data_IF_588026141508
#
_entry.id   IF_588026141508
#
_cell.length_a   1.000
_cell.length_b   1.000
_cell.length_c   1.000
_cell.angle_alpha   90.00
_cell.angle_beta   90.00
_cell.angle_gamma   90.00
#
_symmetry.space_group_name_H-M   'P 1'
#
loop_
_entity.id
_entity.type
_entity.pdbx_description
1 polymer ?
#
# COMPACT_ATOMS: atom_id res chain seq x y z
N UNK A 1 -2.64 -20.07 -63.21
CA UNK A 1 -1.93 -20.67 -62.68
C UNK A 1 -2.09 -20.14 -61.10
N UNK A 2 -2.31 -20.25 -60.15
CA UNK A 2 -2.29 -21.35 -59.02
C UNK A 2 -0.73 -21.04 -58.48
N UNK A 3 -1.16 -20.61 -57.01
CA UNK A 3 0.27 -20.44 -55.76
C UNK A 3 -0.14 -21.65 -55.39
N UNK A 4 1.34 -21.62 -54.49
CA UNK A 4 1.22 -22.47 -53.42
C UNK A 4 1.99 -21.34 -52.21
N UNK A 5 1.59 -21.06 -51.13
CA UNK A 5 1.33 -21.51 -50.05
C UNK A 5 2.91 -21.77 -49.31
N UNK A 6 3.53 -20.82 -48.46
CA UNK A 6 4.61 -20.67 -47.40
C UNK A 6 3.80 -21.03 -46.12
N UNK A 7 4.08 -22.47 -45.70
CA UNK A 7 3.60 -22.46 -44.50
C UNK A 7 4.50 -22.49 -43.37
N UNK A 8 3.72 -21.79 -41.93
CA UNK A 8 4.14 -22.69 -41.01
C UNK A 8 5.18 -22.96 -40.24
N UNK A 9 6.20 -22.15 -39.54
CA UNK A 9 7.01 -22.88 -38.94
C UNK A 9 6.59 -22.33 -37.58
N UNK A 10 5.63 -22.40 -36.87
CA UNK A 10 5.37 -22.17 -35.32
C UNK A 10 6.08 -23.29 -34.37
N UNK A 11 7.71 -22.51 -33.76
CA UNK A 11 8.57 -23.67 -33.05
C UNK A 11 7.96 -23.63 -32.07
N UNK A 12 7.08 -24.33 -31.50
CA UNK A 12 6.55 -25.26 -30.27
C UNK A 12 7.26 -25.55 -29.00
N UNK A 13 7.61 -23.88 -28.82
CA UNK A 13 8.60 -24.26 -27.82
C UNK A 13 7.42 -24.93 -26.30
N UNK A 14 8.15 -26.20 -25.83
CA UNK A 14 7.25 -26.72 -25.28
C UNK A 14 7.87 -26.91 -23.80
N UNK A 15 7.54 -26.58 -22.78
CA UNK A 15 8.21 -25.95 -21.43
C UNK A 15 8.54 -27.72 -20.60
N UNK A 16 9.52 -27.96 -20.71
CA UNK A 16 9.68 -29.74 -20.00
C UNK A 16 9.01 -29.03 -18.13
N UNK A 17 7.89 -29.96 -18.03
CA UNK A 17 7.43 -29.80 -16.46
C UNK A 17 8.23 -30.38 -15.55
N UNK A 18 9.04 -29.65 -14.84
CA UNK A 18 9.22 -29.78 -13.79
C UNK A 18 8.54 -30.37 -12.50
N UNK A 19 8.03 -32.02 -12.87
CA UNK A 19 7.96 -31.92 -11.38
C UNK A 19 8.29 -32.22 -10.20
N UNK A 20 8.73 -31.07 -9.12
CA UNK A 20 9.45 -30.99 -7.91
C UNK A 20 8.39 -31.32 -7.07
N UNK A 21 7.97 -32.55 -6.11
CA UNK A 21 6.99 -32.79 -4.88
C UNK A 21 7.57 -31.71 -4.10
N UNK A 22 5.89 -31.68 -3.36
CA UNK A 22 5.97 -30.44 -2.17
C UNK A 22 6.96 -30.64 -1.27
N UNK A 23 7.90 -29.16 -1.21
CA UNK A 23 8.63 -28.80 0.26
C UNK A 23 7.55 -28.79 0.98
N UNK A 24 7.52 -29.78 1.88
CA UNK A 24 6.74 -28.75 3.47
C UNK A 24 7.61 -28.22 3.78
N UNK A 25 6.73 -27.23 3.75
CA UNK A 25 7.41 -25.53 4.59
C UNK A 25 7.78 -26.06 5.85
N UNK A 26 8.71 -26.29 6.48
CA UNK A 26 9.24 -25.76 8.22
C UNK A 26 9.35 -24.42 8.01
N UNK A 27 8.12 -24.28 8.70
CA UNK A 27 8.39 -22.70 9.88
C UNK A 27 9.40 -22.81 11.00
N UNK A 28 10.21 -22.44 10.77
CA UNK A 28 11.13 -22.35 11.66
C UNK A 28 10.64 -20.94 12.04
N UNK A 29 10.04 -21.36 13.14
CA UNK A 29 9.56 -20.20 14.61
C UNK A 29 10.50 -19.78 15.17
N UNK A 30 11.29 -18.92 14.22
CA UNK A 30 12.73 -17.74 14.51
C UNK A 30 12.26 -17.58 16.02
N UNK A 31 12.95 -17.93 17.12
CA UNK A 31 12.56 -17.20 18.12
C UNK A 31 12.53 -15.50 18.89
N UNK A 32 11.43 -15.66 19.25
CA UNK A 32 11.62 -14.00 19.91
C UNK A 32 13.17 -13.98 20.28
N UNK A 33 13.80 -12.99 19.84
CA UNK A 33 14.69 -12.65 20.36
C UNK A 33 14.18 -11.95 22.00
N UNK A 34 13.46 -12.12 22.68
CA UNK A 34 13.31 -11.17 23.92
C UNK A 34 15.02 -10.32 24.33
N UNK A 35 15.22 -9.51 24.17
CA UNK A 35 16.23 -9.11 25.28
C UNK A 35 15.43 -8.52 26.17
N UNK A 36 16.10 -9.58 27.29
CA UNK A 36 16.10 -10.23 28.73
C UNK A 36 16.37 -8.82 29.12
N UNK A 37 15.63 -7.94 29.59
CA UNK A 37 16.07 -6.60 30.93
C UNK A 37 16.50 -7.47 31.47
N UNK A 38 17.74 -7.78 32.02
CA UNK A 38 18.25 -8.11 33.52
C UNK A 38 17.69 -7.15 34.50
N UNK A 39 16.37 -7.33 35.19
CA UNK A 39 15.96 -6.66 36.33
C UNK A 39 16.97 -8.06 37.17
N UNK A 40 17.89 -7.29 37.86
CA UNK A 40 18.44 -7.88 39.14
C UNK A 40 17.88 -8.27 40.06
N UNK A 41 17.63 -10.02 40.62
CA UNK A 41 16.90 -9.77 42.00
C UNK A 41 18.58 -10.21 42.94
N UNK A 42 18.35 -9.65 43.84
CA UNK A 42 19.08 -9.67 44.70
C UNK A 42 19.78 -11.49 45.42
N UNK A 43 20.69 -11.83 45.22
CA UNK A 43 21.54 -12.77 45.57
C UNK A 43 22.03 -12.09 47.15
N UNK A 44 21.46 -13.02 47.86
CA UNK A 44 21.54 -13.44 49.43
C UNK A 44 23.06 -14.34 49.62
N UNK A 45 24.25 -14.02 49.46
CA UNK A 45 25.44 -14.85 50.10
C UNK A 45 25.89 -14.66 51.16
N UNK A 46 25.20 -14.36 52.13
CA UNK A 46 26.33 -14.48 53.59
C UNK A 46 26.70 -16.24 53.40
N UNK A 47 27.75 -16.06 53.73
CA UNK A 47 28.77 -17.41 54.55
C UNK A 47 30.25 -17.69 53.08
N UNK A 48 31.36 -16.92 54.44
CA UNK A 48 32.60 -17.30 53.93
C UNK A 48 33.39 -16.56 53.05
N UNK A 49 33.50 -15.26 53.39
CA UNK A 49 34.92 -14.60 52.91
C UNK A 49 35.58 -13.74 53.94
N UNK A 50 35.01 -14.33 55.34
CA UNK A 50 36.18 -14.61 56.48
C UNK A 50 36.68 -14.60 56.60
N UNK A 51 38.11 -13.84 56.89
CA UNK A 51 39.62 -14.20 56.61
C UNK A 51 40.42 -14.20 55.21
N UNK A 52 40.75 -12.89 54.87
CA UNK A 52 42.03 -12.35 54.86
C UNK A 52 41.70 -11.19 53.25
N UNK A 53 41.36 -9.85 54.10
CA UNK A 53 41.49 -8.75 53.44
C UNK A 53 42.56 -8.27 54.37
N UNK A 54 43.70 -7.70 53.49
CA UNK A 54 44.99 -7.20 53.88
C UNK A 54 44.50 -5.57 55.02
N UNK A 55 44.80 -5.55 56.27
CA UNK A 55 44.24 -4.65 57.12
C UNK A 55 44.56 -3.64 55.96
N UNK A 56 43.80 -2.54 55.60
CA UNK A 56 43.62 -1.05 54.92
C UNK A 56 44.97 -0.25 56.48
N UNK A 57 45.62 -0.04 55.72
CA UNK A 57 46.41 0.82 56.79
C UNK A 57 46.22 2.62 56.61
N UNK A 58 45.01 2.45 56.02
CA UNK A 58 44.28 4.26 55.89
C UNK A 58 43.06 3.79 57.36
N UNK A 59 43.36 4.49 58.62
CA UNK A 59 42.33 4.65 58.81
C UNK A 59 40.52 4.95 58.57
N UNK A 60 39.67 4.01 59.27
CA UNK A 60 38.60 4.13 58.41
C UNK A 60 38.05 5.86 59.26
N UNK A 61 37.51 6.45 57.49
CA UNK A 61 37.17 8.02 57.71
C UNK A 61 36.12 7.86 58.56
N UNK A 62 36.07 7.93 59.79
CA UNK A 62 35.10 8.36 60.43
C UNK A 62 33.64 9.65 60.26
N UNK A 63 33.96 9.53 59.35
CA UNK A 63 32.76 10.72 58.24
C UNK A 63 31.38 10.04 57.27
N UNK A 64 31.48 8.89 57.58
CA UNK A 64 29.88 8.09 56.97
C UNK A 64 29.16 8.62 58.03
N UNK A 65 28.78 9.64 58.78
CA UNK A 65 27.40 9.98 59.19
C UNK A 65 27.06 10.61 57.98
N UNK A 66 26.05 10.03 56.79
CA UNK A 66 25.24 9.96 56.37
C UNK A 66 24.57 11.41 55.70
N UNK A 67 24.77 12.37 56.52
CA UNK A 67 23.87 13.73 56.27
C UNK A 67 24.84 14.82 57.07
N UNK A 68 25.98 14.33 56.30
CA UNK A 68 26.86 16.19 56.04
C UNK A 68 26.35 16.77 54.98
N UNK A 69 25.48 17.76 55.54
CA UNK A 69 24.81 18.67 53.97
C UNK A 69 25.38 19.62 53.01
N UNK A 70 26.86 19.65 53.60
CA UNK A 70 27.70 20.37 52.95
C UNK A 70 28.83 19.66 51.94
N UNK A 71 28.81 18.17 51.71
CA UNK A 71 29.27 17.20 50.91
C UNK A 71 28.56 17.12 49.82
N UNK A 72 29.16 17.53 48.74
CA UNK A 72 28.86 17.33 47.11
C UNK A 72 28.70 16.11 46.92
N UNK A 73 26.81 15.31 46.99
CA UNK A 73 27.26 13.90 46.00
C UNK A 73 27.27 14.14 44.45
N UNK A 74 27.79 12.82 44.18
CA UNK A 74 27.89 12.88 42.74
C UNK A 74 26.71 12.42 42.10
N UNK A 75 26.18 13.63 41.59
CA UNK A 75 24.47 13.75 40.55
C UNK A 75 24.24 12.94 39.69
N UNK A 76 23.48 12.06 39.49
CA UNK A 76 23.16 11.13 38.13
C UNK A 76 22.79 12.05 37.03
N UNK A 77 23.87 12.28 36.06
CA UNK A 77 23.17 13.20 35.21
C UNK A 77 22.31 12.64 34.21
N UNK A 78 20.92 13.42 33.89
CA UNK A 78 19.97 12.78 33.44
C UNK A 78 19.92 12.99 31.36
N UNK A 79 19.87 11.77 31.29
CA UNK A 79 20.15 12.33 29.33
C UNK A 79 19.15 12.51 28.76
N UNK A 80 19.32 13.65 28.24
CA UNK A 80 18.42 14.56 27.50
C UNK A 80 17.62 13.92 26.35
N UNK A 81 18.28 12.85 25.75
CA UNK A 81 17.40 11.76 24.91
C UNK A 81 16.20 10.82 25.51
N UNK A 82 16.97 10.42 26.72
CA UNK A 82 15.88 9.79 27.21
C UNK A 82 14.96 10.35 28.49
N UNK A 83 14.88 11.56 28.76
CA UNK A 83 13.96 12.77 29.20
C UNK A 83 13.28 13.01 28.08
N UNK A 84 13.36 13.52 26.90
CA UNK A 84 12.27 13.79 25.84
C UNK A 84 11.70 12.45 25.39
N UNK A 85 10.03 12.37 25.68
CA UNK A 85 9.44 11.52 25.35
C UNK A 85 8.59 11.87 23.90
N UNK A 86 9.23 12.76 23.54
CA UNK A 86 8.71 12.87 21.79
C UNK A 86 9.82 12.13 20.92
N UNK A 87 11.35 12.49 21.35
CA UNK A 87 12.24 11.43 20.91
C UNK A 87 11.74 9.98 21.02
N UNK A 88 11.63 9.77 22.44
CA UNK A 88 11.76 7.82 22.47
C UNK A 88 10.60 7.27 21.32
N UNK A 89 9.46 8.41 21.36
CA UNK A 89 7.74 8.03 21.19
C UNK A 89 8.02 7.97 19.29
N UNK A 90 9.26 8.86 19.18
CA UNK A 90 9.43 8.84 17.56
C UNK A 90 10.81 7.68 17.22
N UNK A 91 11.34 7.22 18.15
CA UNK A 91 12.58 5.90 17.72
C UNK A 91 10.83 5.08 18.14
N UNK A 92 10.52 4.66 18.81
CA UNK A 92 9.75 3.62 18.59
C UNK A 92 8.72 3.57 17.50
N UNK A 93 8.04 4.54 17.02
CA UNK A 93 7.18 4.76 16.06
C UNK A 93 8.16 3.87 14.55
N UNK A 94 9.69 4.83 14.74
CA UNK A 94 10.47 4.52 13.17
C UNK A 94 10.59 2.78 13.50
N UNK A 95 11.26 2.51 14.38
CA UNK A 95 11.42 0.77 14.32
C UNK A 95 9.54 0.04 14.73
N UNK A 96 8.67 0.55 14.79
CA UNK A 96 7.50 -0.28 14.07
C UNK A 96 7.21 -0.17 12.71
N UNK A 97 7.57 1.05 12.15
CA UNK A 97 7.17 1.28 10.73
C UNK A 97 7.98 0.16 9.73
N UNK A 98 9.58 0.25 9.91
CA UNK A 98 10.32 -0.48 9.72
C UNK A 98 9.91 -1.71 9.54
N UNK A 99 9.55 -2.49 10.65
CA UNK A 99 8.86 -3.83 11.15
C UNK A 99 7.52 -4.24 10.48
N UNK A 100 7.00 -3.20 10.57
CA UNK A 100 5.66 -3.20 9.29
C UNK A 100 5.55 -3.19 8.08
N UNK A 101 7.36 -2.59 7.62
CA UNK A 101 7.14 -2.58 5.93
C UNK A 101 6.48 -1.59 5.64
N UNK A 102 6.14 -0.62 6.38
CA UNK A 102 4.94 0.68 5.63
C UNK A 102 5.87 1.89 5.90
N UNK A 103 7.22 2.06 5.82
CA UNK A 103 8.41 2.93 5.39
C UNK A 103 8.20 3.01 3.88
N UNK A 104 8.48 3.86 3.14
CA UNK A 104 8.80 3.77 2.07
C UNK A 104 10.84 2.55 2.09
N UNK A 105 10.56 1.76 2.02
CA UNK A 105 11.80 0.99 1.78
C UNK A 105 11.95 1.37 0.54
N UNK A 106 13.07 1.55 0.02
CA UNK A 106 13.69 1.57 -1.22
C UNK A 106 14.17 0.54 -1.62
N UNK A 107 13.25 -0.36 -1.98
CA UNK A 107 13.08 -2.06 -2.79
C UNK A 107 13.40 -1.49 -3.97
N UNK A 108 14.08 -2.83 -4.19
CA UNK A 108 15.37 -2.73 -5.69
C UNK A 108 13.59 -3.00 -6.63
N UNK A 109 14.16 -1.83 -7.56
CA UNK A 109 13.06 -1.98 -8.13
C UNK A 109 12.09 -3.30 -9.08
N UNK A 110 13.65 -4.42 -9.39
CA UNK A 110 12.60 -5.91 -9.83
C UNK A 110 11.59 -6.34 -8.43
N UNK A 111 12.07 -5.70 -7.28
CA UNK A 111 11.25 -6.39 -6.38
C UNK A 111 9.76 -5.75 -6.60
N UNK A 112 9.67 -4.22 -6.30
CA UNK A 112 8.50 -3.99 -6.72
C UNK A 112 7.76 -4.32 -8.28
N UNK A 113 8.82 -4.82 -9.28
CA UNK A 113 8.57 -4.88 -10.47
C UNK A 113 7.19 -6.46 -10.25
N UNK A 114 8.44 -7.37 -9.10
CA UNK A 114 7.43 -8.52 -8.79
C UNK A 114 6.11 -8.66 -8.31
N UNK A 115 6.82 -7.60 -7.05
CA UNK A 115 4.97 -7.39 -6.25
C UNK A 115 3.69 -7.28 -7.14
N UNK A 116 4.06 -6.30 -7.99
CA UNK A 116 3.41 -5.23 -8.91
C UNK A 116 2.37 -6.93 -10.10
N UNK A 117 3.79 -7.62 -10.28
CA UNK A 117 3.14 -8.52 -11.53
C UNK A 117 1.87 -9.59 -10.64
N UNK A 118 2.66 -10.01 -9.30
CA UNK A 118 2.00 -10.44 -8.79
C UNK A 118 0.46 -10.22 -8.45
N UNK A 119 0.39 -8.83 -8.22
CA UNK A 119 -0.94 -8.04 -7.75
C UNK A 119 -1.86 -8.58 -9.04
N UNK A 120 -1.05 -7.90 -9.91
CA UNK A 120 -1.79 -7.74 -11.39
C UNK A 120 -2.62 -8.79 -11.67
N UNK A 121 -1.27 -10.70 -11.77
CA UNK A 121 -1.88 -11.54 -11.87
C UNK A 121 -2.96 -12.16 -10.79
N UNK A 122 -3.13 -11.43 -9.66
CA UNK A 122 -4.55 -12.01 -8.81
C UNK A 122 -5.71 -11.16 -9.44
N UNK A 123 -5.56 -9.80 -10.05
CA UNK A 123 -6.85 -8.82 -9.93
C UNK A 123 -7.42 -9.56 -11.23
N UNK A 124 -6.41 -10.07 -12.03
CA UNK A 124 -6.42 -10.76 -13.50
C UNK A 124 -7.65 -11.97 -13.35
N UNK A 125 -7.05 -12.59 -12.67
CA UNK A 125 -8.06 -14.15 -12.09
C UNK A 125 -9.36 -13.62 -11.44
N UNK A 126 -9.17 -12.37 -10.47
CA UNK A 126 -10.44 -12.14 -9.88
C UNK A 126 -11.22 -11.54 -10.74
N UNK A 127 -11.19 -10.83 -11.64
CA UNK A 127 -11.92 -10.11 -12.87
C UNK A 127 -12.32 -11.48 -13.81
N UNK A 128 -11.17 -12.09 -14.38
CA UNK A 128 -11.74 -13.13 -14.67
C UNK A 128 -12.98 -13.83 -14.54
N UNK A 129 -12.93 -14.20 -13.07
CA UNK A 129 -13.93 -15.12 -11.91
C UNK A 129 -15.09 -14.32 -11.59
N UNK A 130 -15.22 -12.80 -11.52
CA UNK A 130 -16.02 -11.99 -11.63
C UNK A 130 -17.00 -11.74 -12.81
N UNK A 131 -16.36 -11.83 -14.02
CA UNK A 131 -16.76 -11.68 -15.36
C UNK A 131 -17.72 -13.23 -15.62
N UNK A 132 -16.74 -14.53 -15.28
CA UNK A 132 -17.48 -15.61 -15.64
C UNK A 132 -18.81 -15.42 -14.66
N UNK A 133 -18.93 -14.66 -13.51
CA UNK A 133 -20.18 -14.42 -12.69
C UNK A 133 -21.01 -13.78 -12.58
N UNK A 134 -20.82 -12.87 -13.92
CA UNK A 134 -21.65 -11.77 -13.83
C UNK A 134 -23.03 -12.52 -15.02
N UNK A 135 -24.26 -12.75 -14.16
CA UNK A 135 -25.24 -12.91 -14.95
C UNK A 135 -25.35 -12.38 -16.17
N UNK A 136 -26.33 -13.41 -17.48
CA UNK A 136 -26.71 -12.83 -18.44
C UNK A 136 -27.59 -11.75 -18.75
N UNK A 137 -28.42 -11.61 -17.24
CA UNK A 137 -29.02 -10.28 -17.47
C UNK A 137 -28.76 -8.92 -16.53
N UNK A 138 -27.39 -9.37 -16.06
CA UNK A 138 -26.29 -8.07 -15.57
C UNK A 138 -25.51 -7.88 -16.76
N UNK A 139 -25.02 -8.77 -17.82
CA UNK A 139 -24.51 -8.69 -19.26
C UNK A 139 -25.49 -7.42 -20.14
N UNK A 140 -26.60 -7.75 -19.88
CA UNK A 140 -27.67 -7.38 -20.90
C UNK A 140 -28.24 -6.07 -20.17
N UNK A 141 -27.69 -5.34 -19.15
CA UNK A 141 -28.31 -4.24 -18.36
C UNK A 141 -26.65 -3.40 -18.80
N UNK A 142 -25.30 -3.84 -18.30
CA UNK A 142 -24.54 -3.21 -19.25
C UNK A 142 -24.61 -2.42 -20.24
N UNK A 143 -25.37 -3.59 -21.55
CA UNK A 143 -25.20 -3.32 -22.66
C UNK A 143 -26.01 -2.67 -22.80
N UNK A 144 -27.27 -2.50 -22.15
CA UNK A 144 -28.75 -1.35 -22.19
C UNK A 144 -27.75 0.12 -21.98
N UNK A 145 -27.11 -0.08 -20.57
CA UNK A 145 -26.78 1.31 -20.20
C UNK A 145 -25.66 1.77 -21.20
N UNK A 146 -24.71 0.84 -22.04
CA UNK A 146 -23.80 1.57 -22.86
C UNK A 146 -24.58 1.74 -24.50
N UNK A 147 -25.70 1.45 -24.48
CA UNK A 147 -26.61 1.88 -25.09
C UNK A 147 -27.34 3.48 -25.32
N UNK A 148 -27.41 3.61 -24.11
CA UNK A 148 -28.30 5.12 -23.73
C UNK A 148 -27.45 6.20 -23.62
N UNK A 149 -25.76 5.98 -22.91
CA UNK A 149 -24.66 6.67 -22.79
C UNK A 149 -24.19 6.97 -24.42
N UNK A 150 -24.08 6.02 -25.15
CA UNK A 150 -23.87 6.45 -26.64
C UNK A 150 -25.39 7.25 -26.96
N UNK A 151 -26.45 7.17 -27.19
CA UNK A 151 -27.58 7.92 -27.47
C UNK A 151 -27.38 9.71 -27.06
N UNK A 152 -26.76 9.65 -26.02
CA UNK A 152 -26.98 10.56 -25.24
C UNK A 152 -25.76 11.50 -25.79
N UNK A 153 -24.84 10.85 -25.82
CA UNK A 153 -23.13 11.65 -26.66
C UNK A 153 -23.57 11.99 -27.57
N UNK A 154 -24.89 11.19 -28.87
CA UNK A 154 -24.85 11.64 -29.68
C UNK A 154 -25.45 12.74 -29.88
N UNK A 155 -26.75 13.01 -29.25
CA UNK A 155 -28.03 13.81 -28.63
C UNK A 155 -27.07 14.97 -28.40
N UNK A 156 -25.79 14.80 -27.54
CA UNK A 156 -25.31 16.08 -27.40
C UNK A 156 -24.41 16.79 -28.61
N UNK A 157 -23.92 15.79 -29.31
CA UNK A 157 -23.15 16.16 -30.83
C UNK A 157 -24.28 17.23 -31.65
N UNK A 158 -25.20 15.88 -31.92
CA UNK A 158 -26.27 16.90 -32.59
C UNK A 158 -26.79 18.21 -32.19
N UNK A 159 -27.09 18.37 -31.07
CA UNK A 159 -27.01 19.59 -30.42
C UNK A 159 -26.40 20.99 -30.09
N UNK A 160 -25.25 20.11 -29.86
CA UNK A 160 -24.13 21.64 -30.50
C UNK A 160 -23.11 21.90 -31.76
N UNK A 161 -23.96 20.55 -33.01
CA UNK A 161 -23.76 21.20 -34.80
C UNK A 161 -25.05 22.21 -34.88
N UNK A 162 -26.02 21.77 -34.02
CA UNK A 162 -27.45 22.98 -34.19
C UNK A 162 -26.90 24.13 -33.54
N UNK A 163 -26.30 24.27 -32.41
CA UNK A 163 -25.95 25.67 -31.94
C UNK A 163 -24.91 26.49 -33.07
N UNK A 164 -23.87 25.37 -33.53
CA UNK A 164 -22.48 26.17 -33.90
C UNK A 164 -23.36 26.03 -35.48
N UNK A 165 -24.44 25.93 -35.90
CA UNK A 165 -24.60 25.69 -37.13
C UNK A 165 -24.65 27.44 -37.97
N UNK A 166 -24.42 27.87 -38.70
CA UNK A 166 -24.16 29.29 -39.82
C UNK A 166 -25.60 30.52 -39.02
N UNK A 167 -25.58 30.64 -39.05
CA UNK A 167 -27.07 31.93 -38.67
C UNK A 167 -28.32 31.51 -39.86
N UNK A 168 -27.65 32.19 -41.09
CA UNK A 168 -28.30 31.74 -42.46
C UNK A 168 -29.15 30.16 -42.57
N UNK A 169 -28.17 29.50 -42.17
CA UNK A 169 -28.84 28.19 -42.09
C UNK A 169 -30.76 28.22 -41.25
N UNK A 170 -30.39 28.42 -40.05
CA UNK A 170 -31.14 28.65 -38.72
C UNK A 170 -32.40 29.97 -39.38
N UNK A 171 -32.15 30.77 -40.12
CA UNK A 171 -33.10 31.69 -40.65
C UNK A 171 -33.80 30.83 -41.78
N UNK A 172 -33.38 30.45 -42.38
CA UNK A 172 -33.97 29.46 -43.54
C UNK A 172 -34.75 28.64 -43.11
N UNK A 173 -34.57 27.79 -41.86
CA UNK A 173 -35.84 27.10 -41.10
C UNK A 173 -36.61 27.77 -40.71
N UNK A 174 -36.86 28.88 -40.57
CA UNK A 174 -37.76 29.34 -39.85
C UNK A 174 -38.50 30.12 -40.74
N UNK A 175 -38.06 30.30 -42.01
CA UNK A 175 -38.72 31.30 -43.02
C UNK A 175 -39.90 29.98 -43.93
N UNK A 176 -38.71 28.48 -43.59
CA UNK A 176 -40.24 27.65 -44.25
C UNK A 176 -41.09 27.31 -43.36
N UNK A 177 -41.10 27.82 -42.33
CA UNK A 177 -41.99 27.42 -41.00
C UNK A 177 -42.73 28.54 -41.15
N UNK A 178 -42.81 29.46 -41.28
CA UNK A 178 -44.11 30.75 -41.06
C UNK A 178 -44.47 31.13 -42.55
N UNK A 179 -43.99 30.13 -43.87
CA UNK A 179 -44.25 30.18 -44.80
C UNK A 179 -45.94 29.31 -45.04
N UNK A 180 -45.69 28.17 -43.77
CA UNK A 180 -46.90 27.29 -43.65
C UNK A 180 -47.76 27.45 -42.62
N UNK A 181 -47.54 28.13 -42.11
CA UNK A 181 -48.40 28.90 -40.64
C UNK A 181 -49.64 29.73 -41.45
N UNK A 182 -48.76 30.99 -42.53
CA UNK A 182 -49.33 31.63 -43.55
C UNK A 182 -50.52 30.78 -44.60
N UNK A 183 -50.02 30.00 -45.12
CA UNK A 183 -50.85 29.04 -45.77
C UNK A 183 -51.54 28.50 -44.95
N UNK A 184 -52.09 28.08 -44.06
CA UNK A 184 -52.78 27.49 -43.12
C UNK A 184 -54.15 28.40 -42.86
N UNK A 185 -53.75 29.49 -42.56
CA UNK A 185 -54.62 30.57 -42.58
C UNK A 185 -55.39 31.46 -42.62
N UNK A 186 -55.29 30.59 -44.45
CA UNK A 186 -55.58 31.84 -45.03
C UNK A 186 -57.19 30.25 -45.80
N UNK A 187 -56.95 29.71 -45.31
CA UNK A 187 -58.04 28.41 -45.95
C UNK A 187 -58.70 28.19 -44.90
N UNK A 188 -58.82 29.14 -43.84
CA UNK A 188 -60.07 28.89 -42.54
C UNK A 188 -60.91 29.96 -42.63
#
# INVERSE_FOLDING_TARGET
MRLPSENQRTDKFQPRGTFLRGATVRLAAMGSLTFHVQDNPFEDTNLKDAYLIPRSIMAEPDYIEDDNPELIRPQKLVNPVKMSRNHQDLHRELLMNQKRGLAPQNKPELQKVMEKRKRDQVIKQKEEAAQKKKSDFEIELLKRQQKLEQLELENQKLQEEQENAPEFVKVKGNLRRTGQEVAQAQES
#
